data_IF_941637595575
#
_entry.id   IF_941637595575
#
_cell.length_a   1.000
_cell.length_b   1.000
_cell.length_c   1.000
_cell.angle_alpha   90.00
_cell.angle_beta   90.00
_cell.angle_gamma   90.00
#
_symmetry.space_group_name_H-M   'P 1'
#
loop_
_entity.id
_entity.type
_entity.pdbx_description
1 polymer ?
#
# COMPACT_ATOMS: atom_id res chain seq x y z
N UNK A 1 -0.29 -19.61 3.81
CA UNK A 1 0.93 -18.43 3.90
C UNK A 1 0.17 -17.09 4.42
N UNK A 2 -0.35 -16.31 4.65
CA UNK A 2 -1.00 -14.84 4.60
C UNK A 2 0.24 -14.33 3.65
N UNK A 3 -0.21 -13.19 2.80
CA UNK A 3 0.03 -12.51 1.97
C UNK A 3 -0.09 -11.39 2.44
N UNK A 4 0.66 -10.04 2.77
CA UNK A 4 0.71 -8.89 2.41
C UNK A 4 1.61 -8.28 1.28
N UNK A 5 0.80 -6.88 0.74
CA UNK A 5 1.40 -6.85 -0.56
C UNK A 5 0.79 -5.09 0.16
N UNK A 6 2.10 -3.83 0.04
CA UNK A 6 1.69 -3.19 0.14
C UNK A 6 2.32 -2.10 -0.97
N UNK A 7 1.81 -1.65 -1.79
CA UNK A 7 1.71 -0.34 -3.30
C UNK A 7 2.10 0.41 -2.26
N UNK A 8 3.58 1.16 -2.49
CA UNK A 8 3.89 2.49 -2.09
C UNK A 8 4.83 2.86 -3.17
N UNK A 9 4.48 4.17 -3.64
CA UNK A 9 5.79 5.05 -4.46
C UNK A 9 6.81 4.95 -3.20
N UNK A 10 7.60 4.15 -3.68
CA UNK A 10 9.12 4.15 -3.00
C UNK A 10 9.85 5.23 -3.81
N UNK A 11 11.32 5.92 -3.49
CA UNK A 11 11.56 7.15 -3.95
C UNK A 11 13.27 6.08 -3.29
N UNK A 12 14.25 5.68 -4.00
CA UNK A 12 15.59 5.64 -4.12
C UNK A 12 16.09 7.21 -3.70
N UNK A 13 16.26 7.23 -2.30
CA UNK A 13 16.59 8.22 -1.43
C UNK A 13 17.86 7.95 -0.39
N UNK A 14 19.21 7.39 -0.63
CA UNK A 14 20.00 7.26 0.47
C UNK A 14 20.35 8.74 1.13
N UNK A 15 19.46 9.19 2.25
CA UNK A 15 19.98 10.42 2.93
C UNK A 15 21.28 10.16 3.94
N UNK A 16 21.91 10.39 3.87
CA UNK A 16 23.28 10.35 4.74
C UNK A 16 22.68 10.72 6.02
N UNK A 17 21.53 10.95 6.57
CA UNK A 17 21.02 12.13 7.86
C UNK A 17 20.85 10.93 8.66
N UNK A 18 19.92 9.66 8.77
CA UNK A 18 19.78 9.29 9.97
C UNK A 18 20.54 7.96 10.44
N UNK A 19 21.97 8.59 11.77
CA UNK A 19 22.83 8.29 12.06
C UNK A 19 22.90 6.84 13.07
N UNK A 20 21.85 5.98 12.63
CA UNK A 20 21.94 4.95 13.74
C UNK A 20 21.00 3.21 13.00
N UNK A 21 20.80 3.24 12.04
CA UNK A 21 20.55 1.53 11.59
C UNK A 21 21.42 1.61 10.57
N UNK A 22 22.57 1.84 10.18
CA UNK A 22 23.39 1.26 9.04
C UNK A 22 24.35 0.42 8.89
N UNK A 23 23.77 -0.65 9.67
CA UNK A 23 24.44 -1.33 10.10
C UNK A 23 24.35 -3.39 8.72
N UNK A 24 22.91 -3.04 8.33
CA UNK A 24 21.95 -3.81 6.67
C UNK A 24 22.49 -2.89 5.81
N UNK A 25 22.24 -2.00 5.54
CA UNK A 25 22.78 -0.93 4.41
C UNK A 25 24.44 -1.26 4.02
N UNK A 26 25.15 -1.21 5.06
CA UNK A 26 26.77 -1.43 5.30
C UNK A 26 27.40 -2.16 3.89
N UNK A 27 26.58 -3.26 3.75
CA UNK A 27 26.32 -4.24 2.96
C UNK A 27 26.16 -3.99 1.52
N UNK A 28 25.59 -2.96 1.33
CA UNK A 28 24.50 -2.94 -0.12
C UNK A 28 25.68 -1.33 -0.45
N UNK A 29 26.44 -0.74 0.19
CA UNK A 29 27.47 0.01 0.18
C UNK A 29 28.30 -1.08 -1.00
N UNK A 30 28.02 -1.28 -2.26
CA UNK A 30 28.98 -1.29 -3.12
C UNK A 30 30.50 -0.48 -2.84
N UNK A 31 31.11 -1.93 -2.78
CA UNK A 31 32.97 -1.80 -2.58
C UNK A 31 33.29 -1.68 -3.69
N UNK A 32 33.17 -0.11 -3.92
CA UNK A 32 34.13 0.43 -4.42
C UNK A 32 34.74 1.45 -4.36
N UNK A 33 35.50 1.91 -3.30
CA UNK A 33 36.32 3.29 -2.90
C UNK A 33 37.46 3.59 -4.15
N UNK A 34 37.27 2.73 -5.32
CA UNK A 34 38.32 3.04 -6.42
C UNK A 34 37.57 4.37 -7.37
N UNK A 35 37.99 5.66 -6.71
CA UNK A 35 37.33 6.93 -6.93
C UNK A 35 37.93 6.93 -8.50
N UNK A 36 37.54 5.98 -9.87
CA UNK A 36 37.15 6.09 -10.95
C UNK A 36 36.81 5.11 -12.27
N UNK A 37 35.95 4.34 -11.36
CA UNK A 37 34.95 3.53 -12.23
C UNK A 37 33.45 4.34 -11.58
N UNK A 38 32.76 4.01 -12.73
CA UNK A 38 31.32 4.20 -12.96
C UNK A 38 30.75 3.26 -11.98
N UNK A 39 29.50 3.92 -11.25
CA UNK A 39 29.11 3.34 -10.45
C UNK A 39 27.98 2.96 -11.04
N UNK A 40 27.01 2.00 -11.39
CA UNK A 40 26.04 1.11 -11.32
C UNK A 40 24.90 0.96 -10.22
N UNK A 41 23.47 1.44 -10.42
CA UNK A 41 22.54 1.02 -9.60
C UNK A 41 21.97 -0.78 -9.67
N UNK A 42 22.39 -0.77 -11.02
CA UNK A 42 22.03 -2.15 -11.59
C UNK A 42 23.35 -2.59 -12.89
N UNK A 43 23.97 -3.44 -12.37
CA UNK A 43 25.18 -3.90 -13.38
C UNK A 43 24.84 -5.53 -13.61
N UNK A 44 24.20 -5.83 -14.67
CA UNK A 44 24.49 -6.96 -15.12
C UNK A 44 24.66 -7.51 -16.49
N UNK A 45 24.81 -8.09 -17.03
CA UNK A 45 26.07 -8.59 -18.46
C UNK A 45 25.04 -7.61 -19.65
N UNK A 46 23.88 -7.47 -19.79
CA UNK A 46 22.79 -6.85 -20.60
C UNK A 46 22.70 -5.94 -20.60
N UNK A 47 22.69 -5.01 -19.05
CA UNK A 47 21.86 -4.02 -18.31
C UNK A 47 22.86 -2.95 -17.46
N UNK A 48 23.62 -1.94 -17.99
CA UNK A 48 24.33 -1.19 -17.41
C UNK A 48 23.87 -0.08 -16.54
N UNK A 49 22.84 0.20 -15.50
CA UNK A 49 22.05 1.40 -15.25
C UNK A 49 22.96 2.47 -14.21
N UNK A 50 23.57 3.84 -14.66
CA UNK A 50 24.32 4.34 -13.65
C UNK A 50 23.78 4.52 -12.30
N UNK A 51 24.50 4.53 -11.12
CA UNK A 51 24.11 5.10 -10.47
C UNK A 51 23.79 6.75 -9.94
N UNK A 52 22.32 6.95 -9.76
CA UNK A 52 21.86 8.14 -9.66
C UNK A 52 23.17 8.80 -8.58
N UNK A 53 22.90 10.26 -8.19
CA UNK A 53 23.98 11.30 -7.79
C UNK A 53 22.75 11.41 -6.62
N UNK A 54 23.41 11.30 -5.60
CA UNK A 54 22.71 11.40 -4.52
C UNK A 54 22.34 13.08 -4.73
N UNK A 55 21.06 13.30 -4.49
CA UNK A 55 20.26 14.53 -4.45
C UNK A 55 21.39 15.55 -5.88
N UNK A 56 20.78 15.60 -6.33
CA UNK A 56 20.91 16.00 -7.64
C UNK A 56 20.55 17.90 -7.65
N UNK A 57 21.14 18.76 -8.51
CA UNK A 57 20.60 20.21 -8.25
C UNK A 57 18.96 20.18 -8.39
N UNK A 58 18.64 19.68 -9.56
CA UNK A 58 17.07 19.54 -9.67
C UNK A 58 16.44 19.05 -8.79
N UNK A 59 16.73 17.67 -8.14
CA UNK A 59 16.11 16.79 -7.17
C UNK A 59 16.37 17.89 -6.17
N UNK A 60 17.19 18.45 -5.38
CA UNK A 60 17.35 19.44 -4.24
C UNK A 60 16.22 20.44 -4.65
N UNK A 61 15.94 20.98 -5.65
CA UNK A 61 15.08 22.23 -6.08
C UNK A 61 13.42 21.95 -6.23
N UNK A 62 13.12 20.80 -6.67
CA UNK A 62 11.98 19.88 -6.67
C UNK A 62 11.85 19.62 -4.93
N UNK A 63 12.53 19.46 -3.94
CA UNK A 63 12.53 19.21 -2.68
C UNK A 63 12.21 20.41 -1.53
N UNK A 64 12.97 21.69 -2.37
CA UNK A 64 13.42 22.61 -1.11
C UNK A 64 11.80 23.60 -0.65
N UNK A 65 10.78 22.88 -1.50
CA UNK A 65 9.29 23.69 -0.64
C UNK A 65 8.60 22.60 -0.25
N UNK A 66 8.86 21.80 0.15
CA UNK A 66 8.07 20.36 0.53
C UNK A 66 7.90 20.20 2.39
N UNK A 67 9.15 20.13 2.66
CA UNK A 67 9.30 19.86 3.87
C UNK A 67 8.59 20.30 4.69
N UNK A 68 7.66 21.56 4.68
CA UNK A 68 6.56 22.27 5.41
C UNK A 68 5.68 21.22 5.26
N UNK A 69 5.12 20.39 4.43
CA UNK A 69 3.36 19.57 4.60
C UNK A 69 3.64 18.76 5.21
N UNK A 70 4.41 18.07 6.02
CA UNK A 70 4.50 16.75 7.13
C UNK A 70 4.06 17.44 8.33
N UNK A 71 4.75 18.20 8.17
CA UNK A 71 4.35 19.20 10.19
C UNK A 71 2.90 19.77 9.77
N UNK A 72 2.60 20.18 8.30
CA UNK A 72 1.41 20.18 8.25
C UNK A 72 0.17 19.38 8.60
N UNK A 73 0.39 18.53 7.82
CA UNK A 73 -0.44 16.93 7.78
C UNK A 73 -0.52 16.62 9.42
N UNK A 74 0.30 16.42 9.88
CA UNK A 74 0.51 15.83 11.37
C UNK A 74 -0.01 17.10 12.52
N UNK A 75 0.65 18.43 12.37
CA UNK A 75 -0.68 19.30 12.78
C UNK A 75 -1.77 19.25 12.57
N UNK A 76 -2.23 19.23 11.19
CA UNK A 76 -3.56 19.23 11.06
C UNK A 76 -4.36 18.08 11.74
N UNK A 77 -4.24 16.74 11.76
CA UNK A 77 -4.92 15.26 11.97
C UNK A 77 -4.62 15.43 13.51
N UNK A 78 -3.24 16.11 14.29
CA UNK A 78 -2.92 16.24 15.84
C UNK A 78 -4.72 17.25 16.69
N UNK A 79 -5.10 18.11 16.01
CA UNK A 79 -6.09 18.72 16.61
C UNK A 79 -7.65 18.58 16.27
N UNK A 80 -7.53 17.04 15.30
CA UNK A 80 -8.57 16.25 15.88
C UNK A 80 -9.33 15.49 16.75
N UNK A 81 -9.89 15.47 17.73
CA UNK A 81 -10.22 14.66 18.98
C UNK A 81 -10.44 13.79 18.50
N UNK A 82 -9.77 12.95 19.29
CA UNK A 82 -10.10 10.86 19.52
C UNK A 82 -10.55 10.97 20.63
N UNK A 83 -12.08 10.79 20.66
CA UNK A 83 -12.88 10.29 21.65
C UNK A 83 -14.07 9.47 21.92
N UNK A 84 -13.22 7.98 21.03
CA UNK A 84 -13.36 6.66 21.13
C UNK A 84 -12.54 5.69 20.78
N UNK A 85 -12.74 4.43 21.21
CA UNK A 85 -11.72 3.70 20.77
C UNK A 85 -12.26 1.85 20.93
N UNK A 86 -12.03 1.50 20.21
CA UNK A 86 -12.17 -0.04 20.55
C UNK A 86 -11.35 -1.10 21.12
N UNK A 87 -12.48 -1.69 22.00
CA UNK A 87 -11.12 -3.19 22.17
C UNK A 87 -12.66 -3.80 22.91
N UNK A 88 -11.81 -5.45 22.55
CA UNK A 88 -12.57 -6.90 22.25
C UNK A 88 -13.94 -6.10 21.78
N UNK A 89 -14.25 -6.15 20.35
CA UNK A 89 -15.67 -5.96 19.80
C UNK A 89 -16.48 -4.76 20.81
N UNK A 90 -15.93 -3.88 21.02
CA UNK A 90 -16.87 -3.02 21.90
C UNK A 90 -16.16 -1.51 21.82
N UNK A 91 -17.06 -0.49 21.44
CA UNK A 91 -16.38 0.52 21.48
C UNK A 91 -16.76 1.49 22.25
N UNK A 92 -15.68 2.09 22.84
CA UNK A 92 -16.34 3.12 24.23
C UNK A 92 -15.98 4.42 23.91
N UNK A 93 -16.19 5.24 24.35
CA UNK A 93 -16.04 6.67 24.79
C UNK A 93 -14.75 6.99 25.39
N UNK A 94 -13.73 7.69 24.55
CA UNK A 94 -12.79 8.21 25.92
C UNK A 94 -12.50 9.71 26.61
N UNK A 95 -13.73 10.12 26.11
CA UNK A 95 -13.25 11.87 26.69
C UNK A 95 -14.58 12.64 27.00
N UNK A 96 -14.87 13.00 28.30
CA UNK A 96 -15.64 13.56 28.77
C UNK A 96 -16.25 14.72 28.00
N UNK A 97 -15.66 15.02 27.56
CA UNK A 97 -16.06 17.10 26.79
C UNK A 97 -17.12 16.89 25.52
N UNK A 98 -17.58 15.61 25.01
CA UNK A 98 -18.73 15.06 24.29
C UNK A 98 -19.81 14.81 24.81
N UNK A 99 -21.28 15.34 24.31
CA UNK A 99 -22.22 14.68 24.88
C UNK A 99 -22.92 14.25 23.12
N UNK A 100 -24.13 13.64 23.63
CA UNK A 100 -25.00 13.56 22.35
C UNK A 100 -24.59 12.06 21.47
N UNK A 101 -23.51 11.92 21.91
CA UNK A 101 -22.66 10.37 20.87
C UNK A 101 -23.44 9.57 20.73
N UNK A 102 -23.33 9.30 19.24
CA UNK A 102 -24.27 8.23 18.43
C UNK A 102 -22.94 7.22 17.32
N UNK A 103 -23.07 5.82 17.31
CA UNK A 103 -22.18 5.08 16.11
C UNK A 103 -23.55 4.90 15.08
N UNK A 104 -22.61 4.89 13.94
CA UNK A 104 -23.63 4.33 12.55
C UNK A 104 -22.45 3.49 11.99
N UNK A 105 -22.79 2.12 11.15
CA UNK A 105 -22.34 1.44 10.85
C UNK A 105 -22.17 1.73 9.05
N UNK A 106 -21.06 1.85 8.60
CA UNK A 106 -20.54 2.02 7.00
C UNK A 106 -20.70 0.85 6.58
N UNK A 107 -21.61 0.73 5.54
CA UNK A 107 -21.82 -0.69 4.63
C UNK A 107 -21.72 -0.09 2.90
N UNK A 108 -21.86 -1.34 2.22
CA UNK A 108 -21.65 -1.54 0.76
C UNK A 108 -23.29 -2.11 0.87
N UNK A 109 -24.03 -2.22 0.02
CA UNK A 109 -25.26 -3.05 -0.09
C UNK A 109 -24.52 -4.09 -1.37
N UNK A 110 -24.72 -5.58 -1.08
CA UNK A 110 -24.89 -6.39 -2.42
C UNK A 110 -24.72 -5.75 -3.76
N UNK A 111 -24.31 -5.75 -4.73
CA UNK A 111 -24.84 -5.24 -6.32
C UNK A 111 -25.77 -3.80 -6.21
N UNK A 112 -24.43 -2.55 -6.55
CA UNK A 112 -24.55 -1.44 -7.03
C UNK A 112 -23.71 -1.17 -8.09
N UNK A 113 -24.81 -0.87 -9.44
CA UNK A 113 -23.82 -0.55 -10.51
C UNK A 113 -22.90 1.20 -10.17
N UNK A 114 -22.76 1.47 -9.37
CA UNK A 114 -21.92 2.43 -8.99
C UNK A 114 -20.73 1.68 -7.76
N UNK A 115 -19.97 1.78 -7.64
CA UNK A 115 -18.83 1.43 -6.73
C UNK A 115 -18.53 2.56 -5.89
N UNK A 116 -19.59 3.79 -5.97
CA UNK A 116 -19.37 4.76 -4.66
C UNK A 116 -20.40 4.51 -4.06
N UNK A 117 -21.75 3.55 -4.05
CA UNK A 117 -22.90 3.57 -3.19
C UNK A 117 -22.63 3.12 -2.27
N UNK A 118 -22.57 4.04 -0.49
CA UNK A 118 -22.82 3.58 0.46
C UNK A 118 -23.83 3.76 1.02
N UNK A 119 -24.01 2.51 2.00
CA UNK A 119 -25.15 2.60 3.53
C UNK A 119 -24.96 3.24 4.92
N UNK A 120 -25.36 4.19 5.11
CA UNK A 120 -25.06 4.67 6.76
C UNK A 120 -26.46 4.16 7.31
N UNK A 121 -25.95 3.34 8.52
CA UNK A 121 -27.10 3.19 9.59
C UNK A 121 -27.68 3.97 9.79
N UNK A 122 -29.36 3.59 11.20
CA UNK A 122 -29.57 4.83 11.65
C UNK A 122 -28.49 4.82 12.91
N UNK A 123 -28.29 6.31 13.39
CA UNK A 123 -27.06 6.65 15.03
C UNK A 123 -28.12 5.57 15.87
N UNK A 124 -26.96 5.01 15.97
CA UNK A 124 -27.11 4.64 18.05
C UNK A 124 -26.31 4.87 18.83
N UNK A 125 -27.43 5.31 19.73
CA UNK A 125 -26.76 5.73 21.08
C UNK A 125 -26.06 5.32 21.47
N UNK A 126 -25.00 5.84 22.55
CA UNK A 126 -23.99 5.07 23.64
C UNK A 126 -24.90 4.66 24.92
N UNK A 127 -24.97 3.39 25.14
CA UNK A 127 -24.99 3.11 26.50
C UNK A 127 -24.19 2.85 27.41
N UNK A 128 -24.40 3.57 28.94
CA UNK A 128 -23.27 4.02 29.68
C UNK A 128 -21.95 3.88 29.21
N UNK A 129 -21.94 4.87 27.93
CA UNK A 129 -20.68 5.24 27.21
C UNK A 129 -19.22 3.65 26.78
N UNK A 130 -20.73 3.08 26.08
CA UNK A 130 -19.93 1.51 25.36
C UNK A 130 -20.73 0.94 24.35
N UNK A 131 -20.56 0.46 23.29
CA UNK A 131 -21.75 -0.33 22.17
C UNK A 131 -20.76 -1.36 22.02
N UNK A 132 -21.69 -2.31 21.96
CA UNK A 132 -21.27 -3.90 20.92
C UNK A 132 -21.24 -3.89 19.50
N UNK A 133 -19.89 -3.69 19.23
CA UNK A 133 -19.63 -4.04 17.41
C UNK A 133 -19.73 -5.02 16.69
N UNK A 134 -19.60 -6.29 17.93
CA UNK A 134 -19.64 -7.47 17.24
C UNK A 134 -20.38 -7.53 15.78
N UNK A 135 -19.82 -7.72 14.50
CA UNK A 135 -20.18 -7.99 13.49
C UNK A 135 -20.32 -6.50 12.30
N UNK A 136 -19.87 -5.42 13.15
CA UNK A 136 -19.69 -4.17 12.26
C UNK A 136 -18.24 -4.50 11.69
N UNK A 137 -18.12 -3.79 10.41
CA UNK A 137 -16.54 -3.42 10.00
C UNK A 137 -16.30 -1.86 10.15
N UNK A 138 -16.96 -1.47 9.72
CA UNK A 138 -16.87 0.76 9.16
C UNK A 138 -17.69 0.63 9.86
N UNK A 139 -17.44 1.97 11.29
CA UNK A 139 -17.99 2.68 12.14
C UNK A 139 -17.57 4.10 12.13
N UNK A 140 -18.49 5.13 12.08
CA UNK A 140 -18.51 6.48 12.50
C UNK A 140 -19.40 6.97 13.88
N UNK A 141 -18.40 7.57 14.98
CA UNK A 141 -18.97 8.24 16.01
C UNK A 141 -19.27 9.12 15.89
N UNK A 142 -20.47 9.82 16.11
CA UNK A 142 -20.71 11.11 15.89
C UNK A 142 -21.04 11.62 17.06
N UNK A 143 -20.42 13.63 17.58
CA UNK A 143 -20.99 13.65 18.90
C UNK A 143 -21.05 14.88 18.97
N UNK A 144 -21.91 15.72 19.97
CA UNK A 144 -21.34 17.04 19.91
C UNK A 144 -20.23 17.71 20.62
N UNK A 145 -19.77 18.53 20.75
CA UNK A 145 -18.38 19.02 21.28
C UNK A 145 -19.57 19.98 22.39
N UNK A 146 -19.07 19.97 23.56
CA UNK A 146 -19.60 20.71 24.68
C UNK A 146 -18.85 21.88 24.49
N UNK A 147 -17.60 22.05 23.99
CA UNK A 147 -17.17 23.08 24.07
C UNK A 147 -17.41 24.13 23.22
N UNK A 148 -17.91 24.09 21.95
CA UNK A 148 -18.06 25.09 20.80
C UNK A 148 -19.55 24.15 20.40
N UNK A 149 -20.38 25.12 20.27
CA UNK A 149 -21.59 24.94 19.15
C UNK A 149 -21.52 24.31 17.95
N UNK A 150 -20.25 24.21 17.47
CA UNK A 150 -20.06 24.44 16.16
C UNK A 150 -20.31 22.79 15.24
N UNK A 151 -20.02 22.60 13.92
CA UNK A 151 -20.50 21.08 13.17
C UNK A 151 -20.09 19.98 13.98
N UNK A 152 -21.21 18.66 14.35
CA UNK A 152 -20.30 17.66 14.92
C UNK A 152 -19.05 17.16 14.96
N UNK A 153 -18.71 16.59 15.66
CA UNK A 153 -17.63 15.77 16.16
C UNK A 153 -17.59 14.42 14.95
N UNK A 154 -16.54 14.03 14.86
CA UNK A 154 -16.86 12.45 13.71
C UNK A 154 -15.01 11.74 14.05
N UNK A 155 -15.81 10.59 14.77
CA UNK A 155 -14.49 9.42 14.33
C UNK A 155 -14.79 8.48 14.02
N UNK A 156 -13.60 7.88 13.03
CA UNK A 156 -14.05 7.09 12.16
C UNK A 156 -13.44 5.86 12.42
N UNK A 157 -13.48 4.51 12.10
CA UNK A 157 -13.43 3.14 13.10
C UNK A 157 -12.85 1.98 12.07
N UNK A 158 -12.09 1.31 12.25
CA UNK A 158 -12.05 0.20 11.59
C UNK A 158 -11.90 -1.45 12.25
N UNK A 159 -12.99 -2.36 12.08
CA UNK A 159 -13.06 -3.35 12.99
C UNK A 159 -12.99 -4.13 12.01
N UNK A 160 -12.34 -5.65 12.46
CA UNK A 160 -12.13 -6.73 11.84
C UNK A 160 -13.02 -8.05 12.63
N UNK A 161 -14.14 -8.25 12.18
CA UNK A 161 -15.64 -8.83 12.44
C UNK A 161 -14.77 -10.48 13.29
N UNK A 162 -15.37 -11.15 14.47
CA UNK A 162 -15.13 -12.06 14.76
C UNK A 162 -16.21 -13.00 15.31
N UNK A 163 -16.23 -14.21 14.42
CA UNK A 163 -15.38 -14.25 13.11
C UNK A 163 -15.75 -13.38 11.96
N UNK A 164 -14.60 -13.34 11.38
CA UNK A 164 -14.72 -12.25 9.92
C UNK A 164 -16.36 -12.82 8.85
N UNK A 165 -16.60 -12.00 7.91
CA UNK A 165 -17.38 -12.72 7.38
C UNK A 165 -16.62 -13.14 5.88
N UNK A 166 -17.26 -14.39 5.83
CA UNK A 166 -17.28 -15.70 4.76
C UNK A 166 -18.04 -15.20 3.36
N UNK A 167 -17.40 -14.73 2.40
CA UNK A 167 -17.77 -14.46 0.93
C UNK A 167 -17.20 -15.44 0.89
N UNK A 168 -18.20 -15.60 -0.28
CA UNK A 168 -18.12 -17.23 -1.56
C UNK A 168 -17.67 -16.07 -2.63
N UNK A 169 -16.34 -16.13 -3.12
CA UNK A 169 -16.16 -15.60 -4.03
C UNK A 169 -16.23 -16.46 -5.70
N UNK A 170 -16.59 -17.45 -5.42
CA UNK A 170 -16.65 -18.60 -6.77
C UNK A 170 -17.23 -18.12 -7.28
N UNK A 171 -18.42 -17.27 -7.56
CA UNK A 171 -19.45 -16.71 -8.41
C UNK A 171 -18.61 -15.02 -9.05
N UNK A 172 -17.74 -14.92 -8.74
CA UNK A 172 -17.38 -13.07 -9.19
C UNK A 172 -16.31 -12.82 -9.64
N UNK A 173 -16.61 -13.29 -10.93
CA UNK A 173 -15.64 -12.83 -12.12
C UNK A 173 -16.01 -11.77 -12.29
N UNK A 174 -15.68 -10.80 -11.80
CA UNK A 174 -15.65 -9.20 -11.90
C UNK A 174 -14.62 -8.74 -12.86
N UNK A 175 -14.42 -8.83 -13.93
CA UNK A 175 -13.99 -7.94 -14.93
C UNK A 175 -14.07 -6.36 -14.56
N UNK A 176 -12.48 -5.66 -13.43
CA UNK A 176 -12.77 -4.27 -14.00
C UNK A 176 -13.62 -3.60 -15.02
N UNK A 177 -13.92 -2.17 -15.16
CA UNK A 177 -14.63 -1.67 -16.26
C UNK A 177 -13.14 -2.05 -17.38
N UNK A 178 -13.49 -1.88 -18.89
CA UNK A 178 -12.50 -2.09 -19.97
C UNK A 178 -11.52 -1.09 -20.29
N UNK A 179 -10.73 -0.25 -19.36
CA UNK A 179 -9.62 0.53 -18.96
C UNK A 179 -8.65 0.08 -17.36
N UNK A 180 -8.77 -1.11 -16.96
CA UNK A 180 -7.53 -1.46 -16.25
C UNK A 180 -6.24 -1.48 -16.64
N UNK A 181 -5.24 -0.55 -16.97
CA UNK A 181 -4.48 -0.92 -17.22
C UNK A 181 -3.51 -2.41 -16.93
N UNK A 182 -2.42 -2.70 -18.04
CA UNK A 182 -1.72 -3.92 -17.26
C UNK A 182 -1.23 -4.36 -15.58
N UNK A 183 -0.87 -2.38 -15.28
CA UNK A 183 -0.56 -2.51 -13.90
C UNK A 183 -1.17 -3.11 -12.88
N UNK A 184 -2.67 -3.30 -13.40
CA UNK A 184 -3.77 -3.72 -12.23
C UNK A 184 -4.32 -4.95 -12.24
N UNK A 185 -3.99 -5.70 -13.38
CA UNK A 185 -4.24 -7.14 -13.82
C UNK A 185 -3.83 -8.00 -12.78
N UNK A 186 -3.14 -8.19 -11.74
CA UNK A 186 -2.10 -8.44 -11.43
C UNK A 186 -2.97 -8.68 -9.84
N UNK A 187 -3.02 -7.72 -9.44
CA UNK A 187 -3.64 -7.31 -7.94
C UNK A 187 -5.16 -8.10 -8.03
N UNK A 188 -5.97 -7.89 -9.28
CA UNK A 188 -7.13 -8.64 -9.12
C UNK A 188 -6.72 -10.10 -9.26
N UNK A 189 -5.99 -10.31 -9.24
CA UNK A 189 -5.40 -11.95 -9.75
C UNK A 189 -5.26 -12.64 -8.47
N UNK A 190 -4.73 -11.88 -7.39
CA UNK A 190 -4.50 -11.94 -6.07
C UNK A 190 -6.08 -12.05 -5.35
N UNK A 191 -6.33 -11.28 -5.98
CA UNK A 191 -8.11 -10.77 -5.58
C UNK A 191 -8.93 -12.12 -5.51
N UNK A 192 -8.72 -12.34 -6.89
CA UNK A 192 -9.77 -13.33 -7.98
C UNK A 192 -9.52 -14.65 -7.30
N UNK A 193 -8.78 -15.22 -6.89
CA UNK A 193 -7.86 -16.55 -6.71
C UNK A 193 -7.83 -17.13 -5.50
N UNK A 194 -8.78 -16.85 -4.07
CA UNK A 194 -8.10 -17.20 -2.86
C UNK A 194 -9.37 -17.62 -2.05
N UNK A 195 -9.40 -18.21 -1.88
CA UNK A 195 -10.34 -19.02 -0.21
C UNK A 195 -10.31 -18.40 0.71
N UNK A 196 -9.19 -17.58 0.69
CA UNK A 196 -8.32 -17.20 2.15
C UNK A 196 -8.66 -15.50 2.36
N UNK A 197 -9.70 -15.23 2.39
CA UNK A 197 -10.61 -13.76 2.52
C UNK A 197 -9.82 -12.60 2.30
N UNK A 198 -10.35 -12.40 1.09
CA UNK A 198 -8.81 -11.06 -0.09
C UNK A 198 -9.27 -10.02 0.55
N UNK A 199 -8.49 -9.43 0.83
CA UNK A 199 -8.50 -7.88 1.12
C UNK A 199 -7.91 -7.24 0.48
N UNK A 200 -8.86 -5.55 0.22
CA UNK A 200 -7.97 -4.66 -0.72
C UNK A 200 -8.48 -3.13 -0.01
N UNK A 201 -7.46 -2.60 -0.06
CA UNK A 201 -7.98 -1.25 0.90
C UNK A 201 -6.36 0.11 -0.14
N UNK A 202 -7.85 1.15 -0.17
CA UNK A 202 -7.22 2.26 -0.61
C UNK A 202 -7.63 3.69 0.34
N UNK A 203 -6.86 4.86 0.06
CA UNK A 203 -6.99 6.36 1.08
C UNK A 203 -7.80 6.91 0.40
N UNK A 204 -7.69 6.85 -0.72
CA UNK A 204 -8.64 8.24 -1.97
C UNK A 204 -9.63 7.60 -2.76
N UNK A 205 -11.06 7.46 -2.74
CA UNK A 205 -11.76 6.85 -3.90
C UNK A 205 -12.32 7.56 -4.74
N UNK A 206 -11.86 8.78 -5.01
CA UNK A 206 -11.60 9.83 -6.15
C UNK A 206 -10.49 9.37 -7.14
N UNK A 207 -8.92 9.26 -6.18
CA UNK A 207 -8.26 8.92 -7.62
C UNK A 207 -7.79 7.01 -7.33
N UNK A 208 -8.36 6.23 -6.54
CA UNK A 208 -8.29 4.86 -6.93
C UNK A 208 -8.15 4.45 -8.01
N UNK A 209 -7.20 3.29 -7.90
CA UNK A 209 -7.00 2.48 -8.78
C UNK A 209 -7.89 1.98 -9.95
N UNK A 210 -9.09 1.73 -9.55
CA UNK A 210 -10.50 1.10 -10.39
C UNK A 210 -10.88 2.64 -10.50
N UNK A 211 -11.04 3.53 -10.12
CA UNK A 211 -11.88 4.69 -10.36
C UNK A 211 -11.54 5.46 -10.82
N UNK A 212 -10.00 5.60 -11.17
CA UNK A 212 -9.51 7.12 -11.63
C UNK A 212 -10.49 7.23 -13.40
N UNK A 213 -9.90 8.67 -13.37
CA UNK A 213 -10.85 8.94 -14.53
C UNK A 213 -12.09 9.01 -14.63
N UNK A 214 -13.20 8.74 -13.86
CA UNK A 214 -14.20 8.28 -14.10
C UNK A 214 -14.90 7.04 -14.29
N UNK A 215 -13.88 5.92 -14.01
CA UNK A 215 -14.07 4.55 -14.01
C UNK A 215 -14.87 4.42 -13.33
N UNK A 216 -16.20 3.22 -13.33
CA UNK A 216 -16.95 2.95 -12.48
C UNK A 216 -16.78 2.04 -11.36
N UNK A 217 -15.22 1.63 -11.41
CA UNK A 217 -14.90 0.34 -10.16
C UNK A 217 -15.83 -1.29 -10.44
N UNK A 218 -15.89 -1.60 -9.14
CA UNK A 218 -16.33 -2.74 -9.36
C UNK A 218 -17.87 -2.61 -9.03
N UNK A 219 -19.09 -3.80 -9.50
CA UNK A 219 -20.00 -3.89 -9.56
C UNK A 219 -20.85 -4.59 -8.29
N UNK A 220 -20.09 -5.45 -7.39
CA UNK A 220 -19.90 -5.65 -6.12
C UNK A 220 -18.40 -6.04 -5.73
N UNK A 221 -18.77 -5.87 -4.09
CA UNK A 221 -17.60 -5.93 -3.02
C UNK A 221 -16.73 -7.18 -3.57
N UNK A 222 -15.05 -6.00 -4.38
CA UNK A 222 -14.25 -7.31 -4.72
C UNK A 222 -13.60 -8.34 -3.75
N UNK A 223 -13.42 -7.79 -2.62
CA UNK A 223 -12.45 -8.72 -1.52
C UNK A 223 -13.77 -8.50 -0.15
N UNK A 224 -13.46 -9.38 0.81
CA UNK A 224 -13.71 -9.86 2.15
C UNK A 224 -13.95 -8.18 2.52
N UNK A 225 -12.60 -7.98 3.03
CA UNK A 225 -12.45 -6.65 3.61
C UNK A 225 -12.20 -5.32 2.65
N UNK A 226 -12.75 -4.42 2.21
CA UNK A 226 -12.97 -3.54 1.67
C UNK A 226 -13.41 -2.06 2.21
N UNK A 227 -12.22 -0.92 2.42
CA UNK A 227 -12.32 0.04 2.82
C UNK A 227 -12.77 1.06 2.28
N UNK A 228 -13.03 0.58 0.99
CA UNK A 228 -13.59 2.33 -0.64
C UNK A 228 -15.03 2.57 0.51
N UNK A 229 -15.89 1.79 1.29
CA UNK A 229 -16.90 2.08 1.45
C UNK A 229 -17.02 3.48 2.67
N UNK A 230 -16.07 2.86 3.58
CA UNK A 230 -15.38 3.93 4.86
C UNK A 230 -14.86 5.29 4.09
N UNK A 231 -13.80 5.29 3.15
CA UNK A 231 -13.02 6.49 2.23
C UNK A 231 -14.39 7.01 1.46
N UNK A 232 -15.26 6.85 0.88
CA UNK A 232 -15.94 7.52 0.73
C UNK A 232 -17.09 8.43 1.54
N UNK A 233 -17.41 7.77 2.53
CA UNK A 233 -18.22 8.21 3.57
C UNK A 233 -17.44 9.11 4.31
N UNK A 234 -16.19 9.05 4.30
CA UNK A 234 -15.09 9.78 5.29
C UNK A 234 -14.75 11.11 4.27
N UNK A 235 -14.87 10.83 3.45
CA UNK A 235 -14.40 12.13 2.47
C UNK A 235 -15.96 12.83 1.75
N UNK A 236 -17.10 12.10 2.19
CA UNK A 236 -18.35 13.05 1.79
C UNK A 236 -18.38 14.00 3.44
N UNK A 237 -17.80 13.74 4.49
CA UNK A 237 -17.74 13.91 5.69
C UNK A 237 -17.18 15.34 5.83
N UNK A 238 -15.89 15.33 5.29
CA UNK A 238 -14.65 15.98 5.47
C UNK A 238 -14.86 16.88 4.12
N UNK A 239 -15.19 16.83 3.32
CA UNK A 239 -15.37 18.25 1.86
C UNK A 239 -16.56 19.20 2.56
N UNK A 240 -17.31 18.90 3.50
CA UNK A 240 -18.13 20.15 3.77
C UNK A 240 -17.39 20.74 4.68
N UNK A 241 -15.80 20.83 5.13
CA UNK A 241 -15.10 21.52 5.59
C UNK A 241 -14.48 22.41 4.50
N UNK A 242 -14.26 23.27 3.70
CA UNK A 242 -13.48 24.11 2.28
C UNK A 242 -12.58 24.47 2.68
N UNK A 243 -11.88 24.84 3.99
CA UNK A 243 -11.06 25.29 4.33
C UNK A 243 -9.67 24.89 3.90
N UNK A 244 -9.98 23.73 4.58
CA UNK A 244 -8.79 22.84 4.32
C UNK A 244 -8.68 21.34 3.55
N UNK A 245 -8.09 21.29 2.40
CA UNK A 245 -8.07 20.13 1.40
C UNK A 245 -7.30 18.39 2.24
N UNK A 246 -6.48 19.38 2.95
CA UNK A 246 -5.60 18.17 3.86
C UNK A 246 -6.55 17.50 5.44
N UNK A 247 -7.57 17.80 5.62
CA UNK A 247 -8.23 17.09 6.55
C UNK A 247 -9.07 15.98 6.33
N UNK A 248 -9.06 15.80 4.77
CA UNK A 248 -9.69 14.38 4.25
C UNK A 248 -8.34 13.18 4.57
N UNK A 249 -7.45 13.82 5.24
CA UNK A 249 -6.35 12.38 5.15
C UNK A 249 -6.20 12.14 6.22
N UNK A 250 -6.85 12.72 7.77
CA UNK A 250 -6.83 12.35 9.00
C UNK A 250 -8.04 11.38 9.36
N UNK A 251 -8.16 10.80 10.30
CA UNK A 251 -8.61 9.58 10.79
C UNK A 251 -8.72 9.87 12.12
N UNK A 252 -9.21 10.71 13.07
CA UNK A 252 -8.85 11.04 14.26
C UNK A 252 -7.53 12.38 14.21
N UNK A 253 -6.36 11.28 14.70
CA UNK A 253 -5.07 12.26 15.27
C UNK A 253 -4.14 11.25 14.48
N UNK A 254 -4.71 10.24 13.35
CA UNK A 254 -3.70 9.35 12.69
C UNK A 254 -3.86 9.96 10.96
N UNK A 255 -2.84 10.25 10.55
CA UNK A 255 -2.74 9.80 8.85
C UNK A 255 -3.58 8.78 8.86
N UNK A 256 -4.43 9.09 7.59
CA UNK A 256 -4.67 8.00 6.59
C UNK A 256 -3.71 6.35 6.55
N UNK A 257 -2.65 6.65 6.34
CA UNK A 257 -1.73 5.55 6.38
C UNK A 257 -1.46 4.79 7.35
N UNK A 258 -1.21 5.42 8.43
CA UNK A 258 -1.23 5.31 9.67
C UNK A 258 -2.32 4.00 9.99
N UNK A 259 -3.88 4.84 9.54
CA UNK A 259 -5.25 3.82 9.60
C UNK A 259 -4.72 2.89 9.02
N UNK A 260 -4.78 2.77 8.02
CA UNK A 260 -4.76 1.61 6.75
C UNK A 260 -3.43 0.65 7.51
N UNK A 261 -2.53 1.01 7.68
CA UNK A 261 -1.72 0.12 8.14
C UNK A 261 -2.04 -0.48 9.75
N UNK A 262 -2.41 0.05 10.40
CA UNK A 262 -3.59 -0.36 11.30
C UNK A 262 -4.35 -1.58 11.33
N UNK A 263 -5.25 -0.82 10.60
CA UNK A 263 -6.12 -1.97 9.92
C UNK A 263 -5.97 -3.47 9.15
N UNK A 264 -4.51 -3.51 8.54
CA UNK A 264 -3.35 -4.73 8.28
C UNK A 264 -2.98 -5.14 9.61
N UNK A 265 -2.67 -4.28 10.49
CA UNK A 265 -2.07 -5.07 11.62
C UNK A 265 -3.21 -5.92 12.32
N UNK A 266 -4.10 -5.50 12.68
CA UNK A 266 -5.63 -5.60 13.24
C UNK A 266 -5.87 -7.49 12.33
N UNK A 267 -5.91 -7.36 11.14
CA UNK A 267 -5.68 -8.53 10.30
C UNK A 267 -5.64 -9.79 10.60
N UNK A 268 -3.98 -9.32 10.78
CA UNK A 268 -2.70 -10.29 10.73
C UNK A 268 -2.90 -10.77 11.92
N UNK A 269 -3.19 -10.46 13.07
CA UNK A 269 -2.88 -10.30 14.69
C UNK A 269 -3.94 -11.06 14.81
N UNK A 270 -5.75 -10.98 14.19
CA UNK A 270 -7.11 -12.03 14.56
C UNK A 270 -7.04 -12.98 13.62
N UNK A 271 -6.59 -13.18 12.26
CA UNK A 271 -6.68 -14.16 11.21
C UNK A 271 -5.15 -14.44 11.16
N UNK A 272 -4.50 -14.88 12.52
CA UNK A 272 -2.63 -15.07 12.21
C UNK A 272 -2.75 -16.68 11.95
N UNK A 273 -4.18 -17.40 11.88
CA UNK A 273 -4.14 -19.00 11.82
C UNK A 273 -5.21 -19.42 10.55
N UNK A 274 -5.65 -18.19 10.06
CA UNK A 274 -6.35 -18.34 8.83
C UNK A 274 -5.42 -18.03 7.63
N UNK A 275 -5.42 -18.55 6.68
CA UNK A 275 -4.42 -17.87 5.18
C UNK A 275 -5.53 -15.85 4.71
N UNK A 276 -4.76 -15.28 5.07
CA UNK A 276 -5.51 -14.23 4.42
C UNK A 276 -4.33 -13.57 3.24
N UNK A 277 -4.58 -12.87 2.17
CA UNK A 277 -4.14 -12.00 1.22
C UNK A 277 -4.99 -11.00 1.07
N UNK A 278 -3.93 -9.77 1.51
CA UNK A 278 -4.24 -8.46 1.64
C UNK A 278 -3.22 -7.22 0.67
N UNK A 279 -4.10 -6.47 0.37
CA UNK A 279 -3.35 -5.53 -0.39
C UNK A 279 -3.68 -4.16 -0.43
N UNK A 280 -3.13 -3.35 0.07
CA UNK A 280 -3.22 -1.54 0.19
C UNK A 280 -2.32 -0.96 -0.93
N UNK A 281 -2.79 0.01 -1.26
CA UNK A 281 -2.04 0.56 -2.31
C UNK A 281 -2.97 2.24 -1.96
N UNK A 282 -2.21 3.51 -0.84
CA UNK A 282 -2.54 4.46 -0.83
C UNK A 282 -1.51 5.32 -2.00
N UNK A 283 -2.64 6.16 -2.23
CA UNK A 283 -2.46 7.53 -3.11
C UNK A 283 -1.08 8.17 -2.26
N UNK A 284 -2.26 9.19 -1.26
CA UNK A 284 -1.71 10.31 -0.59
C UNK A 284 -0.90 9.82 0.39
N UNK A 285 0.26 10.63 1.12
CA UNK A 285 0.83 12.13 0.05
C UNK A 285 1.77 11.61 -1.03
N UNK A 286 1.87 10.11 -1.15
CA UNK A 286 3.27 9.83 -1.93
C UNK A 286 3.30 10.29 -3.35
N UNK A 287 1.96 9.55 -4.01
CA UNK A 287 1.97 9.68 -5.52
C UNK A 287 2.23 10.73 -6.40
N UNK A 288 1.57 12.08 -5.77
CA UNK A 288 2.23 13.49 -6.58
C UNK A 288 2.98 14.43 -6.13
N UNK A 289 3.39 13.89 -4.65
CA UNK A 289 4.71 15.12 -3.95
C UNK A 289 5.90 14.06 -3.97
N UNK A 290 7.30 14.74 -4.46
CA UNK A 290 8.06 14.71 -3.98
C UNK A 290 8.54 15.21 -2.84
N UNK A 291 8.91 13.77 -1.99
CA UNK A 291 9.94 13.45 -0.71
C UNK A 291 8.82 13.34 0.26
N UNK A 292 7.32 12.79 0.08
CA UNK A 292 6.46 12.77 1.05
C UNK A 292 6.50 11.52 1.67
N UNK A 293 7.63 10.58 0.92
CA UNK A 293 7.49 9.61 1.53
C UNK A 293 8.40 9.44 3.04
N UNK A 294 9.47 10.80 3.12
CA UNK A 294 9.88 10.88 4.21
C UNK A 294 9.20 10.98 4.99
N UNK A 295 7.71 11.37 5.21
CA UNK A 295 7.27 11.77 5.80
C UNK A 295 6.33 10.88 6.65
N UNK A 296 6.54 9.40 6.10
CA UNK A 296 5.99 8.28 6.00
C UNK A 296 6.96 7.28 7.02
N UNK A 297 8.22 7.38 6.69
CA UNK A 297 9.36 6.63 7.02
C UNK A 297 9.01 6.58 8.47
N UNK A 298 8.93 7.10 9.00
CA UNK A 298 8.50 7.05 10.42
C UNK A 298 7.16 5.47 10.65
N UNK A 299 5.94 5.81 9.96
CA UNK A 299 4.50 5.28 10.15
C UNK A 299 5.39 3.57 9.47
N UNK A 300 5.77 4.14 8.29
CA UNK A 300 6.06 2.29 7.98
C UNK A 300 7.37 1.66 8.76
N UNK A 301 7.97 2.78 9.11
CA UNK A 301 9.11 2.16 10.28
C UNK A 301 8.48 1.20 11.23
N UNK A 302 7.78 2.18 11.93
CA UNK A 302 7.06 1.65 13.48
C UNK A 302 5.78 0.50 12.85
N UNK A 303 5.37 0.17 11.21
CA UNK A 303 4.40 -1.00 11.16
C UNK A 303 5.43 -1.76 10.87
N UNK A 304 6.61 -2.31 10.78
CA UNK A 304 6.90 -3.53 10.48
C UNK A 304 8.13 -3.47 11.34
N UNK A 305 8.59 -2.58 12.65
CA UNK A 305 9.28 -3.16 13.81
C UNK A 305 7.57 -3.69 14.22
N UNK A 306 6.52 -3.52 14.32
CA UNK A 306 5.60 -4.37 15.23
C UNK A 306 5.43 -5.34 14.88
N UNK A 307 5.05 -5.34 13.12
CA UNK A 307 4.67 -6.74 12.96
C UNK A 307 6.04 -7.35 12.85
N UNK A 308 7.39 -7.49 13.00
CA UNK A 308 9.09 -7.80 12.96
C UNK A 308 8.99 -8.35 14.71
N UNK A 309 8.23 -7.86 15.10
CA UNK A 309 8.29 -8.21 16.90
C UNK A 309 7.20 -9.25 16.94
N UNK A 310 6.16 -9.26 16.16
CA UNK A 310 5.34 -10.46 16.20
C UNK A 310 5.95 -11.57 15.66
N UNK A 311 6.01 -13.16 16.15
CA UNK A 311 7.16 -14.28 15.80
C UNK A 311 6.16 -14.75 14.93
N UNK A 312 4.51 -15.02 15.61
CA UNK A 312 3.39 -15.78 15.13
C UNK A 312 2.77 -15.35 13.62
N UNK A 313 3.43 -13.33 13.45
CA UNK A 313 2.79 -12.91 12.21
C UNK A 313 4.18 -13.65 11.60
N UNK A 314 5.47 -13.43 11.27
CA UNK A 314 6.38 -13.79 10.67
C UNK A 314 6.99 -14.81 10.13
N UNK A 315 6.31 -15.96 11.23
CA UNK A 315 6.29 -17.57 10.62
C UNK A 315 5.41 -17.96 9.77
N UNK A 316 4.46 -17.44 9.18
CA UNK A 316 3.42 -17.52 8.10
C UNK A 316 3.32 -16.65 6.50
N UNK A 317 3.91 -15.16 6.77
CA UNK A 317 3.57 -13.83 6.09
C UNK A 317 4.92 -13.99 5.19
N UNK A 318 4.15 -13.91 4.40
CA UNK A 318 4.90 -13.61 2.73
C UNK A 318 4.38 -11.84 2.76
N UNK A 319 5.70 -10.81 3.03
CA UNK A 319 5.20 -9.64 2.95
C UNK A 319 6.43 -9.11 1.93
N UNK A 320 5.26 -8.39 0.73
CA UNK A 320 5.90 -7.91 -0.63
C UNK A 320 5.52 -6.27 -0.37
N UNK A 321 6.93 -5.14 -0.15
CA UNK A 321 6.44 -4.35 -0.94
C UNK A 321 6.92 -3.49 -1.65
N UNK A 322 6.54 -2.60 -2.68
CA UNK A 322 6.46 -2.65 -4.43
C UNK A 322 5.81 -1.49 -4.49
N UNK A 323 5.99 -0.90 -5.47
CA UNK A 323 5.05 0.26 -6.26
C UNK A 323 5.04 -0.30 -7.78
N UNK A 324 3.87 0.99 -8.24
CA UNK A 324 3.15 0.54 -9.78
C UNK A 324 4.10 0.61 -11.13
N UNK A 325 5.34 2.36 -10.08
CA UNK A 325 5.95 2.97 -10.95
C UNK A 325 6.80 3.33 -9.82
N UNK A 326 7.97 3.86 -10.26
CA UNK A 326 8.74 4.74 -9.79
C UNK A 326 8.38 6.25 -9.94
N UNK A 327 9.02 7.30 -9.40
CA UNK A 327 8.82 8.83 -9.20
C UNK A 327 8.01 9.28 -10.35
N UNK A 328 6.78 9.74 -10.56
CA UNK A 328 6.64 10.90 -11.80
C UNK A 328 5.21 11.89 -11.02
N UNK A 329 5.28 13.18 -11.31
CA UNK A 329 4.50 13.91 -10.48
C UNK A 329 4.34 15.09 -12.05
N UNK A 330 2.90 15.19 -12.65
CA UNK A 330 2.71 16.42 -13.71
C UNK A 330 3.13 17.27 -13.32
N UNK A 331 2.68 17.54 -12.04
CA UNK A 331 3.32 19.07 -11.10
C UNK A 331 4.71 19.48 -11.07
N UNK A 332 5.58 18.61 -11.25
CA UNK A 332 6.96 19.00 -11.34
C UNK A 332 7.22 18.64 -12.90
N UNK A 333 7.85 19.94 -12.88
CA UNK A 333 8.03 20.12 -14.61
C UNK A 333 9.52 19.89 -15.28
N UNK A 334 10.78 20.01 -14.19
CA UNK A 334 11.98 19.59 -14.40
C UNK A 334 12.20 18.40 -13.93
N UNK A 335 12.21 17.76 -12.71
CA UNK A 335 12.67 16.64 -12.17
C UNK A 335 12.59 15.42 -13.02
N UNK A 336 10.95 15.10 -13.54
CA UNK A 336 10.89 13.94 -13.63
C UNK A 336 11.02 13.48 -15.44
N UNK A 337 11.47 14.94 -16.16
CA UNK A 337 11.76 14.51 -17.47
C UNK A 337 13.81 14.63 -17.51
N UNK A 338 14.29 14.79 -16.57
CA UNK A 338 15.38 15.00 -16.43
C UNK A 338 16.05 13.59 -16.49
N UNK A 339 17.14 13.39 -16.82
CA UNK A 339 17.89 12.01 -16.83
C UNK A 339 17.72 10.93 -15.61
N UNK A 340 18.16 11.79 -14.70
CA UNK A 340 17.76 11.23 -12.88
C UNK A 340 16.06 10.87 -12.86
N UNK A 341 15.68 11.53 -13.33
CA UNK A 341 14.10 11.16 -12.90
C UNK A 341 13.49 10.57 -13.54
N UNK A 342 13.69 10.00 -15.04
CA UNK A 342 14.06 8.98 -16.28
C UNK A 342 14.11 7.94 -15.64
N UNK A 343 15.11 7.61 -14.56
CA UNK A 343 15.71 6.76 -14.33
C UNK A 343 14.99 6.32 -12.84
N UNK A 344 14.48 6.86 -12.45
CA UNK A 344 13.27 6.83 -10.86
C UNK A 344 12.31 6.18 -11.46
N UNK A 345 11.84 7.21 -12.37
CA UNK A 345 10.55 6.56 -12.67
C UNK A 345 10.25 4.97 -12.96
N UNK A 346 11.21 4.72 -13.90
CA UNK A 346 11.29 3.02 -14.83
C UNK A 346 11.83 2.07 -13.33
N UNK A 347 12.82 2.62 -12.35
CA UNK A 347 12.90 1.90 -11.32
C UNK A 347 11.96 1.46 -10.24
N UNK A 348 11.19 0.50 -10.23
CA UNK A 348 10.63 0.57 -9.16
C UNK A 348 10.99 -0.66 -8.14
N UNK A 349 10.69 0.20 -6.75
CA UNK A 349 11.08 -0.76 -5.59
C UNK A 349 10.66 -2.21 -4.98
N UNK A 350 11.36 -3.33 -5.02
CA UNK A 350 10.80 -4.35 -4.51
C UNK A 350 11.33 -4.88 -3.72
N UNK A 351 10.92 -5.16 -2.48
CA UNK A 351 10.88 -5.41 -1.17
C UNK A 351 10.54 -6.74 -0.50
N UNK A 352 10.81 -8.33 -0.86
CA UNK A 352 10.37 -9.38 -0.40
C UNK A 352 10.60 -9.84 0.89
N UNK A 353 9.58 -10.27 1.86
CA UNK A 353 10.40 -10.99 2.98
C UNK A 353 9.92 -12.61 3.05
N UNK A 354 10.14 -13.50 2.79
CA UNK A 354 9.62 -14.59 2.94
C UNK A 354 9.52 -15.17 4.42
N UNK A 355 8.01 -15.92 4.49
CA UNK A 355 7.71 -16.34 5.98
C UNK A 355 9.11 -16.98 6.50
N UNK A 356 8.98 -17.03 7.40
CA UNK A 356 10.39 -18.26 8.38
C UNK A 356 10.08 -19.50 8.57
N UNK A 357 9.09 -20.16 8.22
CA UNK A 357 8.53 -21.23 7.52
C UNK A 357 9.34 -22.11 6.57
N UNK A 358 8.54 -20.57 5.56
CA UNK A 358 9.14 -21.12 4.34
C UNK A 358 11.21 -20.80 3.98
N UNK A 359 11.56 -20.06 4.72
CA UNK A 359 12.78 -19.87 5.03
C UNK A 359 13.38 -21.13 5.45
N UNK A 360 13.04 -21.94 6.11
CA UNK A 360 13.54 -22.84 6.86
C UNK A 360 13.52 -24.34 5.92
N UNK A 361 12.36 -24.64 5.41
CA UNK A 361 11.83 -25.81 4.76
C UNK A 361 12.48 -25.27 3.04
N UNK A 362 12.37 -24.45 2.49
CA UNK A 362 12.99 -24.25 1.15
C UNK A 362 13.84 -22.70 1.20
N UNK A 363 15.19 -23.39 1.45
CA UNK A 363 16.25 -22.09 1.57
C UNK A 363 16.59 -21.81 0.19
N UNK A 364 16.58 -22.48 -1.01
CA UNK A 364 16.42 -22.54 -2.29
C UNK A 364 15.93 -21.18 -2.77
N UNK A 365 15.03 -21.02 -1.98
CA UNK A 365 14.00 -19.78 -2.68
C UNK A 365 14.71 -18.75 -1.91
N UNK A 366 15.26 -18.79 -0.51
CA UNK A 366 15.72 -17.22 -0.27
C UNK A 366 16.73 -17.40 -1.15
N UNK A 367 17.68 -17.99 -1.47
CA UNK A 367 18.32 -18.10 -2.29
C UNK A 367 18.63 -17.70 -3.64
N UNK A 368 17.52 -18.30 -4.25
CA UNK A 368 17.23 -17.55 -5.82
C UNK A 368 16.60 -16.04 -5.49
N UNK A 369 16.43 -15.63 -4.26
CA UNK A 369 15.41 -14.31 -4.39
C UNK A 369 17.02 -13.44 -4.01
N UNK A 370 18.18 -14.13 -3.61
CA UNK A 370 19.35 -13.18 -3.43
C UNK A 370 20.17 -13.14 -4.73
N UNK A 371 19.30 -13.95 -5.18
CA UNK A 371 20.21 -14.72 -6.77
C UNK A 371 19.68 -13.27 -7.66
N UNK A 372 18.37 -13.79 -7.65
CA UNK A 372 17.44 -13.29 -8.68
C UNK A 372 17.56 -11.24 -8.53
N UNK A 373 17.80 -10.74 -7.56
CA UNK A 373 18.29 -9.33 -6.84
C UNK A 373 19.08 -8.41 -7.99
N UNK A 374 20.01 -9.40 -8.79
CA UNK A 374 20.84 -9.11 -9.78
C UNK A 374 20.24 -9.74 -10.66
N UNK A 375 19.28 -9.67 -11.39
CA UNK A 375 18.38 -9.62 -12.90
C UNK A 375 17.25 -8.73 -13.11
N UNK A 376 17.39 -9.04 -14.36
CA UNK A 376 15.78 -8.13 -14.79
C UNK A 376 14.49 -8.67 -14.17
N UNK A 377 13.64 -7.85 -13.50
CA UNK A 377 12.45 -8.45 -13.43
C UNK A 377 11.42 -7.52 -13.83
N UNK A 378 10.24 -7.96 -13.46
CA UNK A 378 8.99 -7.18 -13.65
C UNK A 378 8.16 -7.80 -12.64
N UNK A 379 6.96 -6.66 -12.93
CA UNK A 379 5.40 -7.00 -12.21
C UNK A 379 5.07 -8.58 -12.79
N UNK A 380 5.47 -8.85 -13.67
CA UNK A 380 4.76 -10.16 -14.26
C UNK A 380 5.30 -11.68 -13.03
N UNK A 381 6.51 -11.16 -13.52
CA UNK A 381 7.28 -12.33 -12.29
C UNK A 381 7.00 -12.00 -10.91
N UNK A 382 6.69 -11.01 -10.52
CA UNK A 382 5.54 -11.11 -9.07
C UNK A 382 4.85 -11.81 -9.23
N UNK A 383 3.46 -11.70 -10.44
CA UNK A 383 2.26 -12.39 -10.31
C UNK A 383 2.61 -13.82 -10.27
N UNK A 384 3.65 -14.27 -11.44
CA UNK A 384 4.51 -15.77 -11.31
C UNK A 384 5.01 -16.24 -10.20
N UNK A 385 5.30 -15.36 -9.22
CA UNK A 385 5.76 -15.62 -7.23
C UNK A 385 4.60 -15.80 -6.65
N UNK A 386 3.83 -15.31 -6.50
CA UNK A 386 2.18 -15.13 -6.29
C UNK A 386 1.53 -16.78 -6.97
N UNK A 387 1.48 -16.84 -8.31
CA UNK A 387 0.65 -18.58 -8.25
C UNK A 387 1.72 -19.53 -8.13
N UNK A 388 2.92 -19.01 -7.96
CA UNK A 388 3.93 -20.44 -7.27
C UNK A 388 3.60 -20.77 -6.00
N UNK A 389 3.56 -19.61 -4.99
CA UNK A 389 2.82 -19.63 -3.76
C UNK A 389 1.45 -20.34 -3.43
N UNK A 390 0.88 -19.76 -4.28
CA UNK A 390 -1.01 -20.69 -4.34
C UNK A 390 -1.08 -21.90 -4.64
N UNK A 391 0.26 -22.57 -5.86
CA UNK A 391 0.60 -23.64 -5.98
C UNK A 391 0.80 -24.76 -5.04
N UNK A 392 1.67 -23.77 -4.66
CA UNK A 392 2.29 -25.03 -3.27
C UNK A 392 1.58 -24.98 -2.58
N UNK A 393 0.36 -24.17 -2.25
CA UNK A 393 -0.72 -24.38 -1.07
C UNK A 393 -2.19 -25.19 -1.62
N UNK A 394 -1.92 -25.82 -2.96
CA UNK A 394 -2.77 -26.67 -3.33
C UNK A 394 -3.99 -25.47 -4.04
N UNK A 395 -4.16 -24.48 -4.19
CA UNK A 395 -4.96 -23.53 -4.13
C UNK A 395 -5.14 -23.42 -5.96
N UNK A 396 -4.80 -23.64 -6.95
CA UNK A 396 -4.81 -23.72 -7.91
C UNK A 396 -5.39 -24.72 -9.12
N UNK A 397 -6.42 -24.33 -9.74
CA UNK A 397 -6.86 -24.77 -11.09
C UNK A 397 -6.10 -24.84 -11.91
N UNK A 398 -5.49 -26.05 -13.11
CA UNK A 398 -4.87 -25.75 -14.30
C UNK A 398 -5.54 -24.89 -15.77
N UNK A 399 -6.68 -24.20 -15.33
CA UNK A 399 -7.13 -22.88 -16.33
C UNK A 399 -6.88 -22.17 -15.99
N UNK A 400 -6.16 -21.39 -15.02
CA UNK A 400 -5.80 -19.71 -14.12
C UNK A 400 -4.78 -19.75 -14.44
N UNK A 401 -3.19 -20.04 -15.63
CA UNK A 401 -2.06 -19.55 -16.34
C UNK A 401 -2.88 -17.99 -17.04
N UNK A 402 -3.24 -16.78 -16.39
CA UNK A 402 -3.65 -16.14 -17.33
C UNK A 402 -2.90 -15.46 -18.17
N UNK A 403 -1.62 -15.63 -17.97
CA UNK A 403 0.01 -15.34 -19.29
C UNK A 403 0.90 -16.45 -17.97
N UNK A 404 1.42 -17.05 -19.58
CA UNK A 404 2.77 -17.54 -19.00
C UNK A 404 4.05 -16.40 -19.62
N UNK A 405 3.99 -14.83 -19.21
CA UNK A 405 4.74 -14.19 -19.19
C UNK A 405 5.42 -14.07 -17.88
N UNK A 406 6.44 -13.60 -17.53
CA UNK A 406 7.61 -13.99 -15.99
C UNK A 406 7.74 -15.42 -15.71
N UNK A 407 9.09 -15.04 -14.71
CA UNK A 407 9.11 -16.24 -13.58
C UNK A 407 9.46 -16.20 -12.51
N UNK A 408 8.32 -17.21 -11.70
CA UNK A 408 8.79 -17.12 -10.27
C UNK A 408 10.21 -16.53 -9.57
N UNK A 409 10.34 -15.15 -8.48
CA UNK A 409 11.34 -14.78 -8.04
C UNK A 409 11.62 -15.86 -7.16
N UNK A 410 10.72 -17.36 -6.61
CA UNK A 410 11.40 -18.10 -6.21
C UNK A 410 12.08 -19.19 -6.65
N UNK A 411 12.13 -18.92 -8.35
CA UNK A 411 13.19 -19.78 -8.74
C UNK A 411 14.36 -18.69 -9.85
N UNK A 412 15.08 -19.45 -10.05
CA UNK A 412 16.29 -18.67 -10.59
C UNK A 412 15.76 -17.84 -11.95
N UNK A 413 16.25 -17.08 -11.89
CA UNK A 413 16.35 -15.86 -13.28
C UNK A 413 17.50 -15.47 -13.64
N UNK A 414 17.48 -16.11 -15.19
CA UNK A 414 19.17 -15.43 -15.68
C UNK A 414 19.35 -14.36 -15.73
N UNK A 415 20.45 -14.36 -15.22
CA UNK A 415 21.43 -12.96 -15.04
C UNK A 415 21.70 -11.75 -16.33
N UNK A 416 21.52 -13.13 -17.56
CA UNK A 416 21.85 -12.37 -18.81
C UNK A 416 20.12 -11.95 -19.35
N UNK A 417 18.98 -11.78 -18.73
CA UNK A 417 17.49 -11.78 -19.07
C UNK A 417 17.94 -10.26 -19.37
N UNK A 418 16.94 -9.58 -20.70
CA UNK A 418 17.09 -8.56 -21.32
C UNK A 418 15.59 -8.39 -21.18
N UNK A 419 15.08 -6.73 -20.83
CA UNK A 419 14.21 -6.25 -20.87
C UNK A 419 12.84 -7.00 -21.84
N UNK A 420 13.32 -6.99 -22.74
CA UNK A 420 12.59 -7.74 -23.84
C UNK A 420 11.89 -9.29 -23.31
N UNK A 421 12.85 -9.94 -22.86
CA UNK A 421 12.28 -10.80 -22.16
C UNK A 421 11.39 -11.01 -20.92
N UNK A 422 11.95 -10.05 -20.19
CA UNK A 422 11.12 -9.53 -18.93
C UNK A 422 9.71 -8.97 -19.49
N UNK A 423 9.64 -8.52 -20.78
CA UNK A 423 8.44 -8.24 -21.23
C UNK A 423 7.99 -6.43 -20.58
N UNK A 424 9.28 -6.13 -20.71
CA UNK A 424 9.35 -4.37 -19.81
C UNK A 424 9.25 -3.36 -22.00
N UNK A 425 8.27 -2.73 -21.81
CA UNK A 425 8.52 -1.99 -23.49
C UNK A 425 10.06 -1.43 -23.09
N UNK A 426 10.00 -1.04 -24.41
CA UNK A 426 11.47 0.10 -25.12
C UNK A 426 11.14 0.69 -24.28
N UNK A 427 10.53 1.69 -24.66
CA UNK A 427 10.39 3.14 -23.35
C UNK A 427 10.34 2.91 -22.09
N UNK A 428 9.93 2.03 -21.39
CA UNK A 428 10.64 1.32 -19.53
C UNK A 428 11.56 1.06 -19.51
N UNK A 429 12.17 0.67 -20.30
CA UNK A 429 13.28 -0.22 -19.63
C UNK A 429 14.79 0.68 -19.34
N UNK A 430 15.12 0.51 -18.69
CA UNK A 430 16.36 1.16 -17.65
C UNK A 430 17.77 1.07 -18.28
N UNK A 431 17.78 -0.37 -19.49
CA UNK A 431 19.35 -0.19 -19.77
C UNK A 431 19.46 0.39 -21.25
N UNK A 432 18.83 0.70 -21.45
CA UNK A 432 18.42 1.43 -23.06
C UNK A 432 18.63 3.40 -22.59
N UNK A 433 18.58 3.36 -21.58
CA UNK A 433 18.98 5.15 -21.33
C UNK A 433 20.67 5.30 -21.26
N UNK A 434 20.35 6.30 -22.84
CA UNK A 434 22.12 7.08 -22.96
C UNK A 434 22.58 8.10 -22.17
N UNK A 435 22.93 8.16 -21.61
CA UNK A 435 23.56 9.50 -20.99
C UNK A 435 23.56 10.52 -21.79
N UNK A 436 24.32 10.62 -23.22
CA UNK A 436 24.49 11.16 -24.96
C UNK A 436 23.34 12.01 -25.13
N UNK A 437 21.91 11.00 -25.19
CA UNK A 437 21.06 11.07 -25.54
C UNK A 437 20.49 12.84 -25.07
N UNK A 438 20.64 13.48 -23.96
CA UNK A 438 19.98 14.55 -23.13
C UNK A 438 21.55 15.50 -23.02
N UNK A 439 22.39 15.33 -23.55
CA UNK A 439 23.77 16.68 -23.49
C UNK A 439 23.31 17.70 -24.55
#
# INVERSE_FOLDING_TARGET
>A
VAILFLVTYVYHHISSSTHQNYSLLKNLRLNDEKKNQLRYAISVDNCETPALENASAEYIESYKDRKYLQKEIENICSKFPDFSKIENDTLYLTNQNVSDCCVSSITRPWKDPQDDYVLNSTCVPFTNEKIDISGLEFLMVTCKDQKSSQSPLYNFHAHVPTPPREQNFSEVYQKPGTSSTACTSWISLGIIHQENRPSFFEDDPIVGTFNYGGQIGFEEQPTTLYTRPLMIYHTKMTKRDTLNYYKRYCFGQRNVIQFLLDYHFKILDILSEVPTFQVTWPCWPQHDLGGSLRILDDTYSNFFKTVSENKQILENTLLIVTSDHGFYSKQENRYPVSFNGLVERRNVPLFIRLPDKLRRVYPEMQENLGMNSKSITSHYDIYQTLLHIAKMAGNVDPLTNLTTHGASLLSKIPQNRTCKEARIPKTMCLCQLDTNSFN
#
